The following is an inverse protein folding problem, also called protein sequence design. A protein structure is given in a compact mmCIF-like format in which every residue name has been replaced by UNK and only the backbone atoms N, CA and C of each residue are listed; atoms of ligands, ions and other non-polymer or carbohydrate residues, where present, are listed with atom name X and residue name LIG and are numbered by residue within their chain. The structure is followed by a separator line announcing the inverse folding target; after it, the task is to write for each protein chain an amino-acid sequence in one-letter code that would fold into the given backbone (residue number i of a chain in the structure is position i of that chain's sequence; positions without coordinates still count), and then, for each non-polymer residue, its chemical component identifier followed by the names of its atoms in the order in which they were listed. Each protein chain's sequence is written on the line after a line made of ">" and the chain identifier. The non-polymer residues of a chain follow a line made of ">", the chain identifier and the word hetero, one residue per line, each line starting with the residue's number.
data_IF_566883383008
#
_entry.id   IF_566883383008
#
_cell.length_a   1.000
_cell.length_b   1.000
_cell.length_c   1.000
_cell.angle_alpha   90.00
_cell.angle_beta   90.00
_cell.angle_gamma   90.00
#
_symmetry.space_group_name_H-M   'P 1'
#
loop_
_entity.id
_entity.type
_entity.pdbx_description
1 polymer ?
#
# COMPACT_ATOMS: atom_id res chain seq x y z
N UNK A 1 22.74 -9.14 -1.64
CA UNK A 1 21.57 -10.70 -1.53
C UNK A 1 20.68 -9.96 -0.56
N UNK A 2 21.32 -9.35 0.84
CA UNK A 2 20.93 -8.77 2.05
C UNK A 2 20.05 -7.66 2.32
N UNK A 3 20.64 -6.66 1.23
CA UNK A 3 19.94 -5.43 0.78
C UNK A 3 19.04 -5.42 0.08
N UNK A 4 18.61 -6.23 -0.64
CA UNK A 4 17.91 -5.87 -1.31
C UNK A 4 16.41 -7.09 -0.18
N UNK A 5 16.27 -7.76 0.40
CA UNK A 5 15.90 -8.46 1.62
C UNK A 5 15.43 -7.63 2.46
N UNK A 6 16.38 -6.82 3.08
CA UNK A 6 15.60 -5.25 4.05
C UNK A 6 14.84 -4.48 3.47
N UNK A 7 15.16 -4.07 2.08
CA UNK A 7 14.01 -3.01 1.67
C UNK A 7 12.93 -3.84 1.24
N UNK A 8 12.31 -4.96 1.25
CA UNK A 8 11.11 -5.67 1.36
C UNK A 8 10.92 -5.83 2.73
N UNK A 9 11.52 -6.16 4.00
CA UNK A 9 11.05 -5.94 4.86
C UNK A 9 10.57 -4.43 5.36
N UNK A 10 11.71 -3.63 4.86
CA UNK A 10 10.78 -1.99 5.19
C UNK A 10 9.29 -1.41 4.54
N UNK A 11 9.72 -1.93 3.27
CA UNK A 11 8.31 -1.91 2.65
C UNK A 11 7.15 -2.60 3.58
N UNK A 12 7.19 -4.02 3.40
CA UNK A 12 6.19 -4.69 4.57
C UNK A 12 6.08 -3.70 5.42
N UNK A 13 6.63 -3.48 6.80
CA UNK A 13 6.82 -2.60 7.77
C UNK A 13 5.76 -0.85 7.45
N UNK A 14 5.79 -0.27 6.55
CA UNK A 14 5.18 1.27 5.80
C UNK A 14 3.44 0.83 5.33
N UNK A 15 3.60 -0.98 4.49
CA UNK A 15 2.32 -1.13 4.27
C UNK A 15 1.64 -1.62 5.35
N UNK A 16 2.06 -2.38 6.55
CA UNK A 16 1.25 -2.13 7.57
C UNK A 16 0.54 -1.47 8.20
N UNK A 17 1.56 -0.12 8.43
CA UNK A 17 0.94 1.43 9.19
C UNK A 17 -0.10 1.41 7.94
N UNK A 18 0.00 1.41 6.95
CA UNK A 18 -0.67 2.46 5.91
C UNK A 18 -1.83 1.58 5.78
N UNK A 19 -1.91 0.24 6.07
CA UNK A 19 -3.42 -0.47 5.81
C UNK A 19 -3.91 -0.84 7.38
N UNK A 20 -3.26 -0.66 8.30
CA UNK A 20 -3.61 -0.14 10.16
C UNK A 20 -4.73 1.21 9.42
N UNK A 21 -4.11 2.46 9.47
CA UNK A 21 -4.31 3.79 9.18
C UNK A 21 -5.51 3.70 8.12
N UNK A 22 -5.47 3.17 6.99
CA UNK A 22 -6.91 3.56 5.84
C UNK A 22 -7.85 2.67 6.84
N UNK A 23 -7.26 1.34 7.39
CA UNK A 23 -8.77 0.37 8.54
C UNK A 23 -9.30 1.54 9.09
N UNK A 24 -8.69 2.34 10.45
CA UNK A 24 -9.47 3.27 11.06
C UNK A 24 -10.57 4.38 10.52
N UNK A 25 -9.67 4.51 9.62
CA UNK A 25 -11.22 5.70 8.74
C UNK A 25 -11.78 5.30 7.59
N UNK A 26 -11.64 3.70 7.42
CA UNK A 26 -12.76 3.12 6.74
C UNK A 26 -12.64 3.10 5.15
N UNK A 27 -11.21 3.78 5.00
CA UNK A 27 -10.74 3.65 3.60
C UNK A 27 -10.39 2.56 2.34
N UNK A 28 -11.82 1.68 2.59
CA UNK A 28 -11.69 0.18 2.38
C UNK A 28 -10.62 -0.07 1.06
N UNK A 29 -10.50 0.69 -0.48
CA UNK A 29 -9.91 0.37 -1.20
C UNK A 29 -8.57 0.65 -1.00
N UNK A 30 -8.40 1.12 -0.52
CA UNK A 30 -6.82 1.66 -0.39
C UNK A 30 -6.16 0.53 0.56
N UNK A 31 -6.81 0.22 1.81
CA UNK A 31 -6.71 -1.05 2.67
C UNK A 31 -6.51 -2.49 1.86
N UNK A 32 -7.50 -2.31 0.64
CA UNK A 32 -7.22 -3.60 -0.22
C UNK A 32 -6.23 -4.07 -0.79
N UNK A 33 -5.47 -3.07 -1.60
CA UNK A 33 -4.68 -2.69 -1.87
C UNK A 33 -3.27 -2.79 -1.22
N UNK A 34 -2.92 -2.37 0.00
CA UNK A 34 -2.40 -2.57 0.87
C UNK A 34 -2.18 -4.18 0.86
N UNK A 35 -3.23 -5.27 0.92
CA UNK A 35 -3.04 -6.73 1.29
C UNK A 35 -2.55 -7.34 -0.22
N UNK A 36 -2.91 -6.72 -1.15
CA UNK A 36 -2.04 -6.75 -1.88
C UNK A 36 -0.70 -6.75 -2.00
N UNK A 37 -0.31 -5.51 -2.07
CA UNK A 37 1.11 -4.97 -1.66
C UNK A 37 1.95 -5.91 -0.64
N UNK A 38 1.40 -6.26 0.41
CA UNK A 38 2.37 -7.18 1.09
C UNK A 38 2.43 -8.31 0.72
N UNK A 39 1.61 -9.04 -0.05
CA UNK A 39 1.87 -10.51 -0.49
C UNK A 39 2.73 -10.09 -1.68
N UNK A 40 2.88 -8.95 -2.53
CA UNK A 40 3.81 -8.66 -3.06
C UNK A 40 5.26 -8.99 -2.72
N UNK A 41 4.78 -8.01 -1.18
CA UNK A 41 6.39 -8.15 -0.75
C UNK A 41 7.02 -8.87 -0.48
N UNK A 42 6.34 -9.91 0.62
CA UNK A 42 7.04 -10.97 0.92
C UNK A 42 7.31 -12.30 0.25
N UNK A 43 6.65 -12.35 -0.61
CA UNK A 43 7.15 -13.02 -2.13
C UNK A 43 8.61 -11.92 -2.76
N UNK A 44 8.60 -11.18 -2.36
CA UNK A 44 10.07 -10.59 -2.95
C UNK A 44 9.91 -10.11 -4.94
N UNK A 45 8.45 -9.76 -5.07
CA UNK A 45 8.01 -10.11 -6.03
C UNK A 45 8.01 -8.22 -6.70
N UNK A 46 9.51 -7.80 -7.23
CA UNK A 46 9.88 -6.48 -7.41
C UNK A 46 8.76 -6.01 -8.18
N UNK A 47 7.91 -6.59 -9.74
CA UNK A 47 7.34 -6.07 -10.51
C UNK A 47 5.57 -6.30 -9.92
N UNK A 48 5.68 -7.37 -9.43
CA UNK A 48 4.69 -7.17 -8.34
C UNK A 48 4.21 -5.99 -7.49
N UNK A 49 5.08 -5.60 -6.65
CA UNK A 49 5.24 -4.46 -5.90
C UNK A 49 5.32 -2.99 -6.51
N UNK A 50 5.42 -2.65 -7.54
CA UNK A 50 5.46 -1.59 -9.06
C UNK A 50 4.09 -1.48 -9.67
N UNK A 51 3.52 -2.51 -9.83
CA UNK A 51 2.25 -2.81 -9.91
C UNK A 51 1.25 -2.18 -8.98
N UNK A 52 1.48 -2.46 -7.54
CA UNK A 52 0.67 -2.48 -6.61
C UNK A 52 0.39 -1.18 -6.17
N UNK A 53 1.81 -0.38 -6.43
CA UNK A 53 2.33 0.92 -5.81
C UNK A 53 1.35 1.46 -6.88
N UNK A 54 1.39 1.79 -8.07
CA UNK A 54 1.07 2.30 -9.60
C UNK A 54 -0.77 2.69 -8.78
N UNK A 55 -1.92 1.79 -8.28
CA UNK A 55 -2.87 1.05 -7.70
C UNK A 55 -3.30 1.96 -6.83
N UNK A 56 -2.32 1.68 -5.72
CA UNK A 56 -2.23 2.38 -4.68
C UNK A 56 -2.07 3.39 -4.39
N UNK A 57 -1.16 4.65 -4.81
CA UNK A 57 -0.92 5.82 -5.87
C UNK A 57 -2.46 6.76 -6.16
N UNK A 58 -3.26 5.82 -7.22
CA UNK A 58 -4.70 5.99 -7.39
C UNK A 58 -5.61 6.09 -7.04
N UNK A 59 -5.73 5.13 -5.84
CA UNK A 59 -6.48 4.92 -4.94
C UNK A 59 -6.68 5.99 -3.74
N UNK A 60 -5.27 6.36 -3.02
CA UNK A 60 -4.70 7.44 -2.26
C UNK A 60 -5.34 8.79 -2.86
N UNK A 61 -4.77 9.32 -3.93
CA UNK A 61 -5.30 10.78 -4.50
C UNK A 61 -6.67 10.20 -4.84
N UNK A 62 -7.82 9.46 -5.39
CA UNK A 62 -9.25 9.09 -5.60
C UNK A 62 -9.79 9.18 -4.09
N UNK A 63 -9.29 9.14 -2.62
CA UNK A 63 -9.49 9.03 -1.66
C UNK A 63 -9.93 10.64 -1.12
N UNK A 64 -8.18 11.07 -1.24
CA UNK A 64 -7.84 12.48 -1.08
C UNK A 64 -8.81 13.49 -1.51
N UNK A 65 -9.20 13.20 -2.59
CA UNK A 65 -10.18 14.78 -3.47
C UNK A 65 -11.53 14.13 -2.86
N UNK A 66 -11.80 12.90 -2.73
CA UNK A 66 -13.27 12.48 -2.32
C UNK A 66 -13.36 13.28 -1.10
N UNK A 67 -12.59 13.13 0.20
CA UNK A 67 -12.26 14.13 1.75
C UNK A 67 -12.28 15.18 0.93
N UNK A 68 -11.91 16.20 0.35
CA UNK A 68 -11.69 17.35 0.22
C UNK A 68 -12.72 17.92 -0.37
N UNK A 69 -13.71 17.31 -1.49
CA UNK A 69 -15.03 17.60 -1.59
C UNK A 69 -15.67 17.71 -0.85
N UNK A 70 -15.64 16.63 0.38
CA UNK A 70 -16.63 16.83 1.75
C UNK A 70 -16.64 17.31 2.91
N UNK A 71 -14.98 17.98 3.39
CA UNK A 71 -14.66 18.50 4.04
C UNK A 71 -13.64 20.07 4.05
#
# INVERSE_FOLDING_TARGET
>A
MERKLSDYKNIGMHINQLMGSSSSIGAKRVRNVCVAFRAASDQNNRTGCLRVLEVLEHDYCFLKNKLHELF
#
